data_IF_858657743243
#
_entry.id   IF_858657743243
#
_cell.length_a   1.000
_cell.length_b   1.000
_cell.length_c   1.000
_cell.angle_alpha   90.00
_cell.angle_beta   90.00
_cell.angle_gamma   90.00
#
_symmetry.space_group_name_H-M   'P 1'
#
loop_
_entity.id
_entity.type
_entity.pdbx_description
1 polymer ?
#
# COMPACT_ATOMS: atom_id res chain seq x y z
N UNK A 1 -55.71 -17.11 -62.14
CA UNK A 1 -55.22 -16.82 -63.79
C UNK A 1 -54.26 -15.86 -63.17
N UNK A 2 -52.84 -16.96 -63.77
CA UNK A 2 -51.99 -16.36 -64.63
C UNK A 2 -50.87 -15.00 -64.65
N UNK A 3 -49.47 -14.90 -64.62
CA UNK A 3 -48.68 -15.75 -64.86
C UNK A 3 -47.17 -15.05 -65.05
N UNK A 4 -46.57 -15.52 -64.16
CA UNK A 4 -45.09 -15.85 -64.88
C UNK A 4 -44.48 -15.24 -64.88
N UNK A 5 -43.10 -14.87 -64.70
CA UNK A 5 -41.99 -14.69 -65.81
C UNK A 5 -40.71 -14.78 -64.81
N UNK A 6 -39.89 -15.48 -65.00
CA UNK A 6 -38.46 -15.33 -64.94
C UNK A 6 -37.41 -14.45 -66.10
N UNK A 7 -36.15 -13.97 -65.49
CA UNK A 7 -35.14 -13.92 -66.51
C UNK A 7 -34.08 -13.14 -65.03
N UNK A 8 -32.94 -13.69 -64.61
CA UNK A 8 -31.86 -14.52 -65.23
C UNK A 8 -30.83 -13.27 -65.39
N UNK A 9 -29.34 -13.83 -64.81
CA UNK A 9 -28.18 -13.32 -64.93
C UNK A 9 -27.24 -12.02 -65.49
N UNK A 10 -26.53 -11.19 -65.40
CA UNK A 10 -25.55 -11.26 -65.69
C UNK A 10 -24.23 -10.96 -64.13
N UNK A 11 -22.97 -11.54 -64.46
CA UNK A 11 -21.61 -11.59 -63.62
C UNK A 11 -21.45 -10.17 -64.47
N UNK A 12 -20.63 -9.39 -63.54
CA UNK A 12 -19.38 -8.66 -64.09
C UNK A 12 -18.46 -8.20 -62.59
N UNK A 13 -17.36 -8.88 -62.71
CA UNK A 13 -16.43 -9.27 -62.24
C UNK A 13 -15.35 -7.59 -62.00
N UNK A 14 -15.33 -7.32 -60.88
CA UNK A 14 -14.13 -5.78 -60.87
C UNK A 14 -13.46 -5.91 -60.02
N UNK A 15 -11.90 -6.61 -60.02
CA UNK A 15 -10.55 -6.58 -59.26
C UNK A 15 -10.48 -5.23 -59.12
N UNK A 16 -10.63 -4.67 -57.77
CA UNK A 16 -10.08 -3.45 -57.45
C UNK A 16 -9.14 -3.66 -56.41
N UNK A 17 -7.99 -3.59 -56.57
CA UNK A 17 -7.04 -3.58 -55.38
C UNK A 17 -6.94 -1.97 -54.63
N UNK A 18 -7.30 -2.18 -53.40
CA UNK A 18 -7.23 -0.78 -52.40
C UNK A 18 -6.11 -1.12 -50.97
N UNK A 19 -5.06 -0.78 -51.32
CA UNK A 19 -4.24 -0.92 -50.19
C UNK A 19 -4.86 -0.50 -48.52
N UNK A 20 -4.02 -1.65 -47.93
CA UNK A 20 -4.54 -1.82 -46.68
C UNK A 20 -3.28 -0.64 -45.77
N UNK A 21 -4.32 0.55 -45.31
CA UNK A 21 -3.75 1.57 -44.21
C UNK A 21 -4.51 0.50 -43.34
N UNK A 22 -3.23 -0.14 -42.38
CA UNK A 22 -2.96 -0.73 -40.89
C UNK A 22 -3.73 0.34 -39.80
N UNK A 23 -5.06 0.33 -39.53
CA UNK A 23 -5.23 0.60 -37.98
C UNK A 23 -5.35 -0.39 -37.06
N UNK A 24 -4.55 -0.24 -36.47
CA UNK A 24 -4.44 -1.52 -35.14
C UNK A 24 -5.96 -1.14 -34.51
N UNK A 25 -6.97 -1.89 -34.69
CA UNK A 25 -8.16 -1.74 -33.97
C UNK A 25 -7.75 -2.10 -32.66
N UNK A 26 -8.11 -1.02 -31.72
CA UNK A 26 -7.90 -1.94 -30.18
C UNK A 26 -8.74 -2.60 -30.27
N UNK A 27 -8.75 -3.61 -29.82
CA UNK A 27 -9.22 -4.69 -29.29
C UNK A 27 -10.57 -4.19 -27.91
N UNK A 28 -11.58 -4.75 -28.02
CA UNK A 28 -12.39 -3.99 -26.94
C UNK A 28 -12.09 -4.44 -26.15
N UNK A 29 -11.61 -3.29 -24.67
CA UNK A 29 -11.40 -3.96 -23.77
C UNK A 29 -12.09 -4.78 -23.06
N UNK A 30 -12.45 -5.65 -22.80
CA UNK A 30 -13.66 -6.65 -22.03
C UNK A 30 -13.51 -5.48 -20.90
N UNK A 31 -14.91 -5.08 -20.95
CA UNK A 31 -15.68 -4.85 -19.36
C UNK A 31 -15.13 -5.46 -18.22
N UNK A 32 -14.94 -4.54 -17.21
CA UNK A 32 -13.74 -4.84 -16.76
C UNK A 32 -15.16 -5.23 -15.35
N UNK A 33 -14.90 -6.70 -14.73
CA UNK A 33 -15.37 -7.45 -14.11
C UNK A 33 -15.77 -6.44 -12.54
N UNK A 34 -15.25 -5.20 -12.39
CA UNK A 34 -14.78 -4.81 -11.27
C UNK A 34 -15.20 -3.09 -11.76
N UNK A 35 -15.08 -2.42 -10.35
CA UNK A 35 -15.36 -0.67 -11.01
C UNK A 35 -14.62 0.52 -9.75
N UNK A 36 -13.60 1.24 -10.60
CA UNK A 36 -13.09 2.05 -9.79
C UNK A 36 -14.18 3.26 -9.66
N UNK A 37 -13.35 3.92 -8.42
CA UNK A 37 -14.07 5.75 -8.43
C UNK A 37 -14.35 6.42 -9.81
N UNK A 38 -12.88 6.45 -10.41
CA UNK A 38 -12.50 7.03 -12.03
C UNK A 38 -12.46 6.05 -13.21
N UNK A 39 -13.21 5.98 -13.90
CA UNK A 39 -12.89 5.39 -14.93
C UNK A 39 -11.90 5.35 -15.58
N UNK A 40 -11.02 3.93 -15.80
CA UNK A 40 -9.89 3.93 -16.09
C UNK A 40 -8.46 4.46 -14.85
N UNK A 41 -8.60 4.21 -13.74
CA UNK A 41 -8.09 5.04 -12.94
C UNK A 41 -8.11 4.63 -11.74
N UNK A 42 -7.18 3.25 -11.32
CA UNK A 42 -6.76 3.01 -9.75
C UNK A 42 -6.31 4.02 -8.76
N UNK A 43 -7.25 4.80 -7.51
CA UNK A 43 -6.92 6.08 -6.78
C UNK A 43 -6.49 4.79 -5.83
N UNK A 44 -5.23 5.43 -5.51
CA UNK A 44 -4.37 5.03 -4.35
C UNK A 44 -4.18 5.89 -3.26
N UNK A 45 -4.93 5.54 -1.79
CA UNK A 45 -4.37 6.64 -0.54
C UNK A 45 -3.00 5.82 0.01
N UNK A 46 -2.52 7.30 0.40
CA UNK A 46 -0.78 6.98 0.77
C UNK A 46 -0.18 7.67 2.00
N UNK A 47 0.42 7.85 2.73
CA UNK A 47 1.21 8.42 3.46
C UNK A 47 2.85 8.59 3.33
N UNK A 48 3.18 9.23 2.21
CA UNK A 48 4.76 9.40 1.53
C UNK A 48 5.58 9.75 2.81
N UNK A 49 5.76 9.31 4.22
CA UNK A 49 6.49 9.53 4.98
C UNK A 49 7.31 8.16 5.92
N UNK A 50 6.71 7.13 5.65
CA UNK A 50 7.01 5.84 5.66
C UNK A 50 8.27 4.83 4.88
N UNK A 51 9.44 5.29 4.68
CA UNK A 51 10.45 4.28 3.46
C UNK A 51 11.15 3.70 4.71
N UNK A 52 10.94 2.15 3.67
CA UNK A 52 11.37 2.26 1.97
C UNK A 52 9.95 2.03 1.17
N UNK A 53 8.44 2.12 2.14
CA UNK A 53 7.69 1.75 1.50
C UNK A 53 6.76 2.50 0.90
N UNK A 54 7.21 4.31 1.00
CA UNK A 54 6.22 5.09 0.11
C UNK A 54 6.98 6.39 0.98
N UNK A 55 7.43 7.30 -0.13
CA UNK A 55 8.46 8.32 0.36
C UNK A 55 8.64 9.47 -0.73
N UNK A 56 8.55 10.68 -0.51
CA UNK A 56 9.13 11.59 -1.61
C UNK A 56 9.99 11.59 -2.03
N UNK A 57 10.36 11.35 -2.78
CA UNK A 57 11.84 10.82 -4.13
C UNK A 57 12.45 13.05 -3.97
N UNK A 58 13.95 12.98 -4.13
CA UNK A 58 14.23 14.25 -4.17
C UNK A 58 13.86 15.10 -5.19
N UNK A 59 13.09 14.79 -6.40
CA UNK A 59 12.73 15.37 -7.66
C UNK A 59 11.02 15.43 -7.20
N UNK A 60 10.41 14.88 -6.12
CA UNK A 60 8.82 15.70 -5.48
C UNK A 60 7.72 14.62 -6.01
N UNK A 61 8.49 13.58 -6.98
CA UNK A 61 7.48 12.15 -7.30
C UNK A 61 7.46 10.79 -5.60
N UNK A 62 6.39 10.42 -5.87
CA UNK A 62 6.72 9.45 -5.13
C UNK A 62 7.02 8.13 -5.76
N UNK A 63 7.72 7.52 -4.57
CA UNK A 63 8.59 6.24 -4.84
C UNK A 63 8.55 5.23 -3.40
N UNK A 64 8.78 4.10 -3.44
CA UNK A 64 8.56 2.97 -2.72
C UNK A 64 8.10 2.12 -3.32
N UNK A 65 8.20 0.63 -2.22
CA UNK A 65 7.37 -0.33 -2.16
C UNK A 65 5.97 -0.64 -2.39
N UNK A 66 5.28 0.51 -1.66
CA UNK A 66 3.97 0.28 -2.13
C UNK A 66 3.66 0.77 -3.40
N UNK A 67 3.92 1.81 -3.97
CA UNK A 67 4.08 2.79 -4.77
C UNK A 67 4.45 1.61 -6.10
N UNK A 68 5.27 1.10 -6.15
CA UNK A 68 5.69 0.25 -7.32
C UNK A 68 4.70 -0.91 -7.49
N UNK A 69 4.47 -1.39 -6.25
CA UNK A 69 3.36 -2.66 -6.13
C UNK A 69 2.39 -2.02 -6.95
N UNK A 70 1.62 -1.00 -6.41
CA UNK A 70 0.73 -0.37 -6.75
C UNK A 70 0.33 -0.13 -8.52
N UNK A 71 1.86 0.15 -8.78
CA UNK A 71 1.89 0.50 -10.42
C UNK A 71 1.85 -0.74 -10.87
N UNK A 72 2.26 -1.65 -10.46
CA UNK A 72 2.47 -2.80 -11.24
C UNK A 72 1.00 -3.46 -10.96
N UNK A 73 0.33 -3.59 -10.10
CA UNK A 73 -1.12 -4.15 -9.94
C UNK A 73 -2.08 -3.14 -11.25
N UNK A 74 -2.17 -1.50 -11.17
CA UNK A 74 -2.42 -0.76 -12.02
C UNK A 74 -2.41 -1.20 -13.69
N UNK A 75 -1.18 -1.48 -13.93
CA UNK A 75 -0.84 -2.09 -15.19
C UNK A 75 -1.55 -3.43 -15.15
N UNK A 76 -1.27 -4.18 -14.47
CA UNK A 76 -2.11 -5.82 -15.08
C UNK A 76 -3.66 -5.28 -15.06
N UNK A 77 -4.08 -4.79 -14.48
CA UNK A 77 -5.58 -4.31 -14.61
C UNK A 77 -5.60 -3.34 -15.71
N UNK A 78 -4.96 -2.43 -16.57
CA UNK A 78 -5.41 -1.86 -17.29
C UNK A 78 -5.70 -0.38 -17.37
N UNK A 79 -5.26 0.01 -15.76
CA UNK A 79 -5.74 1.14 -15.57
C UNK A 79 -4.52 2.52 -14.97
N UNK A 80 -4.52 3.30 -14.78
CA UNK A 80 -3.81 4.35 -14.74
C UNK A 80 -3.88 4.37 -13.07
N UNK A 81 -2.49 4.77 -12.43
CA UNK A 81 -2.66 4.71 -10.88
C UNK A 81 -2.45 6.37 -10.46
N UNK A 82 -3.18 6.74 -9.77
CA UNK A 82 -3.03 7.96 -9.30
C UNK A 82 -3.11 7.73 -7.91
N UNK A 83 -2.06 8.83 -7.11
CA UNK A 83 -2.02 8.20 -6.03
C UNK A 83 -2.11 9.91 -5.11
N UNK A 84 -2.80 9.92 -3.51
CA UNK A 84 -2.93 10.27 -3.09
C UNK A 84 -2.43 10.47 -1.71
N UNK A 85 -1.43 11.42 -1.58
CA UNK A 85 -0.71 11.26 -0.50
C UNK A 85 -1.33 12.11 0.60
N UNK A 86 -1.71 11.86 2.04
CA UNK A 86 -2.20 12.27 2.91
C UNK A 86 -1.95 11.68 4.05
N UNK A 87 -2.30 12.17 5.59
CA UNK A 87 -2.07 11.64 7.17
C UNK A 87 -2.64 9.96 6.93
N UNK A 88 -1.84 9.29 7.42
CA UNK A 88 -2.21 7.47 7.98
C UNK A 88 -3.47 7.43 8.29
N UNK A 89 -4.29 8.05 9.05
CA UNK A 89 -5.70 7.63 9.25
C UNK A 89 -6.40 8.08 8.42
N UNK A 90 -6.28 9.12 7.63
CA UNK A 90 -6.82 9.79 6.76
C UNK A 90 -6.89 9.31 5.25
N UNK A 91 -5.69 8.29 5.08
CA UNK A 91 -5.80 7.30 3.72
C UNK A 91 -6.57 5.75 4.28
N UNK A 92 -6.45 5.78 5.76
CA UNK A 92 -7.42 4.57 5.86
C UNK A 92 -8.51 4.90 5.79
N UNK A 93 -9.27 6.43 5.93
CA UNK A 93 -10.39 6.59 5.91
C UNK A 93 -11.18 6.72 4.30
N UNK A 94 -10.12 7.24 3.85
CA UNK A 94 -10.17 7.54 2.30
C UNK A 94 -10.68 6.57 1.84
N UNK A 95 -10.40 5.04 1.88
CA UNK A 95 -10.66 3.90 1.30
C UNK A 95 -11.85 3.04 1.72
N UNK A 96 -11.99 3.69 3.22
CA UNK A 96 -13.78 3.67 4.04
C UNK A 96 -15.10 4.51 3.42
N UNK A 97 -14.51 5.83 3.11
CA UNK A 97 -15.50 6.62 2.18
C UNK A 97 -15.87 6.33 0.89
N UNK A 98 -15.14 5.61 0.46
CA UNK A 98 -14.81 5.32 -1.52
C UNK A 98 -14.53 7.03 -2.03
N UNK A 99 -12.98 7.40 -1.12
CA UNK A 99 -12.87 8.58 -1.98
C UNK A 99 -11.36 7.90 -2.63
N UNK A 100 -10.77 6.99 -2.07
CA UNK A 100 -9.86 5.94 -2.59
C UNK A 100 -10.40 4.47 -2.93
N UNK A 101 -9.88 4.18 -4.43
CA UNK A 101 -10.02 2.35 -4.52
C UNK A 101 -9.30 1.27 -3.67
N UNK A 102 -7.97 2.01 -3.55
CA UNK A 102 -7.14 1.31 -2.94
C UNK A 102 -6.44 2.18 -1.44
N UNK A 103 -6.16 1.39 -0.13
CA UNK A 103 -4.93 2.19 0.36
C UNK A 103 -3.79 1.39 0.59
N UNK A 104 -2.73 2.01 0.17
CA UNK A 104 -1.41 0.77 0.47
C UNK A 104 -0.55 2.27 1.51
N UNK A 105 0.02 1.76 2.04
CA UNK A 105 0.33 2.41 3.42
C UNK A 105 1.44 1.61 4.81
N UNK A 106 2.17 0.34 4.38
CA UNK A 106 2.50 -0.62 5.08
C UNK A 106 1.08 -1.00 5.99
N UNK A 107 0.09 -1.20 5.58
CA UNK A 107 -1.12 -1.44 6.11
C UNK A 107 -0.92 -2.50 6.56
N UNK A 108 -1.21 -3.30 7.97
CA UNK A 108 -1.50 -4.17 8.75
C UNK A 108 -2.72 -4.77 9.03
N UNK A 109 -3.13 -5.99 8.63
CA UNK A 109 -4.31 -6.72 8.74
C UNK A 109 -4.81 -6.99 9.92
N UNK A 110 -5.57 -6.39 10.62
CA UNK A 110 -6.11 -6.23 11.98
C UNK A 110 -7.52 -6.86 11.60
N UNK A 111 -8.28 -7.24 12.74
CA UNK A 111 -9.54 -7.62 13.57
C UNK A 111 -10.37 -6.86 13.20
N UNK A 112 -10.32 -5.22 13.89
CA UNK A 112 -10.64 -4.16 13.79
C UNK A 112 -11.18 -3.71 12.59
N UNK A 113 -9.59 -3.86 11.66
CA UNK A 113 -9.75 -3.40 10.20
C UNK A 113 -10.66 -3.67 9.13
N UNK A 114 -10.87 -5.43 9.34
CA UNK A 114 -11.24 -6.17 8.81
C UNK A 114 -13.04 -5.81 8.68
N UNK A 115 -12.96 -5.25 10.25
CA UNK A 115 -14.56 -5.06 10.19
C UNK A 115 -15.34 -4.18 9.15
N UNK A 116 -13.90 -2.84 8.70
CA UNK A 116 -14.90 -1.83 7.96
C UNK A 116 -13.79 -1.68 6.82
N UNK A 117 -13.01 -2.44 6.38
CA UNK A 117 -12.21 -2.53 4.95
C UNK A 117 -11.97 -3.95 5.04
N UNK A 118 -12.05 -4.36 3.64
CA UNK A 118 -11.28 -5.71 2.54
C UNK A 118 -9.79 -5.36 2.65
N UNK A 119 -9.27 -6.84 2.64
CA UNK A 119 -7.80 -6.77 2.39
C UNK A 119 -7.15 -7.74 1.34
N UNK A 120 -6.49 -7.39 0.64
CA UNK A 120 -5.65 -8.76 -0.66
C UNK A 120 -5.07 -9.70 0.37
N UNK A 121 -4.33 -10.84 -0.32
CA UNK A 121 -3.24 -11.25 0.42
C UNK A 121 -2.81 -10.37 0.67
N UNK A 122 -1.71 -10.77 1.96
CA UNK A 122 -0.93 -10.19 2.08
C UNK A 122 0.32 -9.88 1.06
N UNK A 123 0.81 -8.68 1.00
CA UNK A 123 2.67 -8.60 -0.61
C UNK A 123 3.89 -8.86 0.12
N UNK A 124 4.09 -8.42 2.02
CA UNK A 124 4.93 -8.17 2.70
C UNK A 124 4.84 -8.25 4.40
N UNK A 125 5.97 -8.29 4.85
CA UNK A 125 5.58 -8.91 6.67
C UNK A 125 6.00 -7.43 7.27
N UNK A 126 5.85 -6.95 8.28
CA UNK A 126 6.06 -5.87 8.96
C UNK A 126 6.65 -6.39 10.09
N UNK A 127 7.73 -5.90 10.88
CA UNK A 127 8.25 -6.03 12.04
C UNK A 127 8.22 -4.93 13.10
N UNK A 128 7.46 -4.91 13.83
CA UNK A 128 7.93 -3.86 15.09
C UNK A 128 9.26 -3.37 15.91
N UNK A 129 9.48 -3.08 16.05
CA UNK A 129 10.84 -2.66 16.79
C UNK A 129 11.29 -1.24 17.56
N UNK A 130 11.66 -0.77 18.02
CA UNK A 130 12.11 -0.03 19.23
C UNK A 130 13.21 0.52 19.07
N UNK A 131 13.12 2.12 18.69
CA UNK A 131 14.41 3.05 18.25
C UNK A 131 14.10 3.29 19.38
N UNK A 132 15.67 3.51 19.58
CA UNK A 132 16.25 4.26 21.19
C UNK A 132 17.22 5.18 20.73
N UNK A 133 17.49 6.13 21.65
CA UNK A 133 19.26 6.42 21.86
C UNK A 133 20.55 5.74 21.98
N UNK A 134 21.61 5.83 21.67
CA UNK A 134 22.72 4.98 21.98
C UNK A 134 22.94 5.43 23.30
N UNK A 135 23.13 4.08 23.54
CA UNK A 135 23.35 4.38 25.86
C UNK A 135 22.30 4.64 26.80
N UNK A 136 21.07 4.85 25.92
CA UNK A 136 20.18 5.13 26.69
C UNK A 136 19.55 3.86 27.75
N UNK A 137 18.93 4.01 28.78
CA UNK A 137 18.34 2.94 29.54
C UNK A 137 17.48 2.33 29.32
N UNK A 138 16.76 2.20 28.24
CA UNK A 138 15.79 1.87 27.63
C UNK A 138 15.78 0.36 27.22
N UNK A 139 14.90 -0.65 27.54
CA UNK A 139 15.25 -1.69 27.32
C UNK A 139 13.52 -2.74 27.26
N UNK A 140 13.72 -3.98 26.42
CA UNK A 140 12.09 -4.38 26.24
C UNK A 140 11.15 -4.34 27.30
N UNK A 141 12.12 -4.80 28.60
CA UNK A 141 11.40 -5.17 29.96
C UNK A 141 11.08 -3.91 31.02
N UNK A 142 11.44 -2.78 30.55
CA UNK A 142 10.97 -1.30 31.02
C UNK A 142 9.79 -0.55 30.50
N UNK A 143 9.58 -0.91 28.82
CA UNK A 143 8.69 0.06 28.22
C UNK A 143 7.77 0.81 28.76
N UNK A 144 6.91 0.13 29.57
CA UNK A 144 6.16 0.53 30.45
C UNK A 144 6.03 1.58 31.40
N UNK A 145 7.79 1.79 32.03
CA UNK A 145 7.93 2.85 32.93
C UNK A 145 9.11 3.99 31.59
N UNK A 146 8.20 3.80 30.31
CA UNK A 146 8.85 5.23 29.36
C UNK A 146 8.48 5.51 28.71
N UNK A 147 8.06 7.09 28.42
CA UNK A 147 7.27 8.09 27.18
C UNK A 147 7.76 7.35 26.00
N UNK A 148 6.46 6.48 25.10
CA UNK A 148 6.81 5.80 24.18
C UNK A 148 6.30 6.93 23.17
N UNK A 149 6.63 7.14 21.95
CA UNK A 149 6.45 7.78 20.38
C UNK A 149 6.14 7.16 19.53
N UNK A 150 4.75 7.17 19.13
CA UNK A 150 3.99 6.34 17.92
C UNK A 150 3.61 7.10 17.17
N UNK A 151 3.64 6.81 15.35
CA UNK A 151 2.66 7.32 14.85
C UNK A 151 1.02 7.09 15.11
N UNK A 152 0.32 7.94 14.63
CA UNK A 152 -1.45 8.05 14.93
C UNK A 152 -1.68 7.07 14.23
N UNK A 153 -3.07 6.25 14.72
CA UNK A 153 -3.59 5.05 13.76
C UNK A 153 -3.40 3.74 13.67
N UNK A 154 -1.46 3.47 13.83
CA UNK A 154 -0.62 2.81 13.31
C UNK A 154 -1.21 1.75 14.61
N UNK A 155 -0.52 0.55 14.35
CA UNK A 155 -0.55 -0.70 15.37
C UNK A 155 0.19 -1.09 16.61
N UNK A 156 1.43 -0.41 16.26
CA UNK A 156 2.38 0.30 17.29
C UNK A 156 1.96 1.27 17.87
N UNK A 157 0.95 2.16 17.66
CA UNK A 157 0.35 3.33 18.45
C UNK A 157 -0.91 2.39 19.38
N UNK A 158 -2.02 1.62 18.43
CA UNK A 158 -2.99 0.45 19.35
C UNK A 158 -2.32 -0.13 20.17
N UNK A 159 -1.57 -0.77 19.98
CA UNK A 159 -1.17 -1.56 21.10
C UNK A 159 0.09 -1.11 22.52
N UNK A 160 0.97 -0.41 21.86
CA UNK A 160 1.82 0.24 23.09
C UNK A 160 0.31 1.19 23.86
N UNK A 161 -0.40 1.87 23.34
CA UNK A 161 -1.69 2.88 24.24
C UNK A 161 -2.66 1.79 24.90
N UNK A 162 -2.69 0.51 24.62
CA UNK A 162 -3.57 -0.24 25.02
C UNK A 162 -3.48 -0.75 26.84
N UNK A 163 -4.39 -1.16 27.47
CA UNK A 163 -4.22 -1.21 28.98
C UNK A 163 -3.41 -2.37 29.34
N UNK A 164 -2.85 -2.41 30.03
CA UNK A 164 -2.00 -3.00 30.69
C UNK A 164 -2.58 -4.73 30.57
N UNK A 165 -3.44 -4.63 31.09
CA UNK A 165 -4.52 -5.71 31.37
C UNK A 165 -4.63 -6.48 29.60
N UNK A 166 -4.67 -6.26 28.65
CA UNK A 166 -4.08 -6.24 27.26
C UNK A 166 -2.46 -6.75 26.85
N UNK A 167 -1.86 -6.30 27.27
CA UNK A 167 -0.37 -6.59 27.15
C UNK A 167 0.09 -5.35 26.83
N UNK A 168 -0.74 -3.99 26.83
CA UNK A 168 -0.16 -2.77 26.21
C UNK A 168 0.63 -1.81 27.46
N UNK A 169 1.29 -0.15 27.11
CA UNK A 169 1.79 0.16 28.40
C UNK A 169 0.76 1.03 29.22
N UNK A 170 -0.79 1.77 28.63
CA UNK A 170 -1.30 2.83 28.77
C UNK A 170 -1.36 3.88 28.03
N UNK A 171 -2.61 4.75 27.61
CA UNK A 171 -2.67 5.88 27.01
C UNK A 171 -1.62 6.94 27.12
N UNK A 172 -1.36 6.95 28.78
CA UNK A 172 -0.67 7.80 29.44
C UNK A 172 0.67 7.79 28.98
N UNK A 173 1.23 6.46 28.84
CA UNK A 173 2.56 5.92 28.55
C UNK A 173 2.90 6.81 26.87
N UNK A 174 2.06 6.72 26.18
CA UNK A 174 1.97 7.05 24.41
C UNK A 174 1.80 8.25 23.97
N UNK A 175 3.17 8.67 23.50
CA UNK A 175 2.64 10.10 22.42
C UNK A 175 2.23 9.45 21.48
N UNK A 176 0.98 10.13 20.65
CA UNK A 176 0.93 9.70 19.06
C UNK A 176 1.51 11.01 18.54
N UNK A 177 2.37 10.51 17.01
CA UNK A 177 2.75 11.75 16.34
C UNK A 177 1.74 11.42 14.53
N UNK A 178 1.89 12.62 13.85
CA UNK A 178 1.57 13.00 12.51
C UNK A 178 2.12 11.65 11.83
N UNK A 179 3.89 11.24 11.93
CA UNK A 179 4.62 10.73 11.14
C UNK A 179 5.47 10.37 11.79
N UNK A 180 6.49 9.32 11.27
CA UNK A 180 7.21 8.53 12.06
C UNK A 180 8.48 9.22 12.69
N UNK A 181 8.93 10.54 11.52
CA UNK A 181 9.75 11.40 10.93
C UNK A 181 9.23 12.02 12.86
N UNK A 182 8.51 12.80 12.75
CA UNK A 182 7.79 13.45 13.97
C UNK A 182 7.99 12.77 15.56
N UNK A 183 7.93 11.33 15.07
CA UNK A 183 8.34 10.45 16.54
C UNK A 183 9.93 10.16 16.66
N UNK A 184 10.46 10.64 15.60
CA UNK A 184 11.95 10.48 15.79
C UNK A 184 12.57 11.53 16.18
N UNK A 185 11.83 12.95 15.43
CA UNK A 185 12.45 14.05 15.83
C UNK A 185 12.22 14.05 17.56
N UNK A 186 11.21 14.01 18.03
CA UNK A 186 10.60 13.81 19.52
C UNK A 186 11.63 12.87 20.31
N UNK A 187 12.08 11.91 20.08
CA UNK A 187 12.90 11.22 20.44
C UNK A 187 14.25 11.76 20.73
N UNK A 188 14.71 12.51 19.58
CA UNK A 188 16.36 12.99 19.37
C UNK A 188 15.97 14.41 20.59
N UNK A 189 14.88 15.07 20.65
CA UNK A 189 14.74 15.83 21.17
C UNK A 189 14.33 15.81 22.87
N UNK A 190 14.81 14.30 23.30
CA UNK A 190 14.05 13.66 24.32
C UNK A 190 12.85 14.53 25.18
N UNK A 191 11.88 14.69 24.05
CA UNK A 191 10.28 14.52 24.64
C UNK A 191 9.87 13.36 24.71
N UNK A 192 10.30 11.80 24.15
CA UNK A 192 9.87 10.61 24.40
C UNK A 192 11.45 10.42 24.53
N UNK A 193 11.45 8.62 25.00
CA UNK A 193 12.69 7.56 25.51
C UNK A 193 12.67 6.55 24.23
N UNK A 194 12.03 6.20 23.55
CA UNK A 194 11.63 5.53 22.64
C UNK A 194 10.75 5.41 21.71
N UNK A 195 10.81 4.86 20.54
CA UNK A 195 9.91 5.02 18.96
C UNK A 195 9.51 3.43 18.74
N UNK A 196 8.26 3.15 18.48
CA UNK A 196 8.06 2.16 18.45
C UNK A 196 7.70 2.35 16.82
N UNK A 197 8.09 1.55 15.87
CA UNK A 197 7.70 1.92 14.32
C UNK A 197 8.12 0.29 13.73
N UNK A 198 7.96 0.48 12.51
CA UNK A 198 8.31 -0.94 11.48
C UNK A 198 9.83 -0.78 11.69
N UNK A 199 10.67 -2.32 11.24
CA UNK A 199 11.87 -2.12 11.07
C UNK A 199 12.54 -1.87 9.85
N UNK A 200 12.03 -1.97 8.62
CA UNK A 200 12.38 -1.39 7.54
C UNK A 200 12.77 0.28 7.61
N UNK A 201 11.41 0.75 8.16
CA UNK A 201 11.45 2.59 8.69
C UNK A 201 12.77 2.69 9.45
N UNK A 202 12.74 1.75 10.51
CA UNK A 202 13.59 2.06 11.39
C UNK A 202 14.86 1.98 11.33
N UNK A 203 15.19 1.05 10.29
CA UNK A 203 16.64 0.84 9.62
C UNK A 203 17.22 2.20 8.99
N UNK A 204 15.93 3.06 8.40
CA UNK A 204 16.78 4.22 7.61
C UNK A 204 16.57 5.41 8.46
N UNK A 205 15.56 5.31 9.56
CA UNK A 205 15.46 6.23 10.33
C UNK A 205 17.20 6.40 11.20
N UNK A 206 17.80 5.12 11.70
CA UNK A 206 18.38 5.41 12.22
C UNK A 206 20.08 5.42 11.57
N UNK A 207 19.93 5.31 10.08
CA UNK A 207 20.70 5.81 9.48
C UNK A 207 20.91 7.02 8.92
N UNK A 208 19.56 7.75 8.95
CA UNK A 208 19.42 9.03 8.87
C UNK A 208 20.25 9.63 9.96
N UNK A 209 19.97 9.56 11.29
CA UNK A 209 20.41 10.00 12.53
C UNK A 209 21.23 9.47 13.53
N UNK A 210 22.60 10.10 13.55
CA UNK A 210 23.50 9.18 14.14
C UNK A 210 23.34 9.42 15.39
N UNK A 211 23.51 8.56 16.22
CA UNK A 211 23.06 8.22 17.61
C UNK A 211 21.74 7.85 18.39
N UNK A 212 21.35 7.02 16.63
CA UNK A 212 19.90 6.13 17.27
C UNK A 212 20.45 5.15 16.79
N UNK A 213 20.01 4.34 17.64
CA UNK A 213 20.00 2.35 17.35
C UNK A 213 18.43 1.81 17.54
N UNK A 214 18.10 0.72 17.36
CA UNK A 214 17.24 -0.25 17.97
C UNK A 214 17.63 -1.11 18.65
N UNK A 215 16.57 -1.62 19.38
CA UNK A 215 16.85 -2.87 20.11
C UNK A 215 16.52 -3.69 19.53
N UNK A 216 17.03 -4.83 20.79
CA UNK A 216 17.36 -6.30 20.02
C UNK A 216 16.34 -6.98 20.14
N UNK A 217 15.74 -7.38 19.46
CA UNK A 217 14.64 -8.28 19.53
C UNK A 217 13.35 -7.53 18.62
N UNK A 218 12.18 -8.69 18.12
CA UNK A 218 11.20 -8.00 17.57
C UNK A 218 9.86 -7.99 18.50
N UNK A 219 8.99 -7.12 19.02
CA UNK A 219 7.93 -6.55 19.74
C UNK A 219 6.71 -7.28 19.33
N UNK A 220 6.42 -7.23 17.69
CA UNK A 220 5.24 -7.68 17.20
C UNK A 220 5.43 -7.80 15.82
N UNK A 221 5.40 -8.78 14.93
CA UNK A 221 5.25 -9.27 13.83
C UNK A 221 3.96 -8.97 12.94
N UNK A 222 3.92 -8.73 11.69
CA UNK A 222 2.67 -8.57 10.82
C UNK A 222 2.70 -8.66 9.33
N UNK A 223 1.35 -8.73 8.94
CA UNK A 223 1.72 -9.08 7.46
C UNK A 223 0.62 -7.46 6.69
N UNK A 224 1.54 -6.61 5.88
CA UNK A 224 0.94 -5.94 5.34
C UNK A 224 -0.18 -6.36 3.93
N UNK A 225 -0.92 -5.50 3.88
CA UNK A 225 -1.93 -6.11 2.96
C UNK A 225 -2.09 -4.45 2.42
N UNK A 226 -3.00 -4.52 1.26
CA UNK A 226 -3.91 -3.59 0.19
C UNK A 226 -5.19 -3.27 1.09
N UNK A 227 -5.29 -2.29 1.58
CA UNK A 227 -6.78 -2.21 2.48
C UNK A 227 -7.66 -1.67 1.00
N UNK A 228 -9.13 -2.14 0.86
CA UNK A 228 -9.91 -1.84 -0.46
C UNK A 228 -11.60 -1.72 0.52
N UNK A 229 -12.25 -1.04 -0.15
CA UNK A 229 -13.55 -0.58 0.21
C UNK A 229 -14.27 -2.23 0.50
N UNK A 230 -15.17 -2.23 1.72
CA UNK A 230 -16.06 -3.19 2.08
C UNK A 230 -17.03 -4.00 1.44
N UNK A 231 -17.52 -3.27 0.40
CA UNK A 231 -18.60 -3.16 -0.70
C UNK A 231 -18.36 -3.70 -1.90
N UNK A 232 -17.06 -3.38 -2.28
CA UNK A 232 -15.79 -3.60 -3.55
C UNK A 232 -15.39 -4.76 -3.63
N UNK A 233 -16.00 -6.14 -3.36
CA UNK A 233 -15.54 -7.40 -3.44
C UNK A 233 -15.10 -7.97 -4.90
N UNK A 234 -15.38 -7.06 -5.57
CA UNK A 234 -15.00 -7.40 -7.17
C UNK A 234 -13.51 -6.97 -7.09
N UNK A 235 -13.37 -5.77 -7.06
CA UNK A 235 -11.83 -4.79 -6.98
C UNK A 235 -10.67 -5.89 -6.04
N UNK A 236 -11.33 -6.59 -4.97
CA UNK A 236 -10.18 -7.29 -4.35
C UNK A 236 -10.24 -8.79 -5.16
N UNK A 237 -10.94 -9.22 -5.71
CA UNK A 237 -10.78 -10.49 -6.71
C UNK A 237 -9.99 -10.10 -7.29
N UNK A 238 -9.75 -9.05 -8.45
CA UNK A 238 -9.06 -8.49 -9.30
C UNK A 238 -7.64 -8.26 -8.78
N UNK A 239 -7.65 -7.57 -7.85
CA UNK A 239 -6.18 -7.36 -6.89
C UNK A 239 -5.88 -8.52 -6.60
N UNK A 240 -6.30 -9.01 -6.19
CA UNK A 240 -5.82 -10.81 -5.76
C UNK A 240 -5.37 -11.64 -6.99
N UNK A 241 -5.92 -11.57 -7.88
CA UNK A 241 -5.62 -12.17 -9.20
C UNK A 241 -4.32 -11.78 -9.69
N UNK A 242 -4.15 -10.30 -10.05
CA UNK A 242 -2.99 -9.51 -10.12
C UNK A 242 -2.01 -9.92 -9.25
N UNK A 243 -2.11 -9.40 -8.34
CA UNK A 243 -0.81 -9.64 -7.39
C UNK A 243 -0.21 -11.34 -7.11
N UNK A 244 -1.35 -12.00 -7.14
CA UNK A 244 -0.68 -13.21 -7.36
C UNK A 244 0.13 -13.54 -8.66
N UNK A 245 -0.30 -12.70 -9.40
CA UNK A 245 0.19 -13.33 -10.92
C UNK A 245 2.16 -12.61 -10.91
N UNK A 246 1.83 -11.11 -10.17
CA UNK A 246 3.26 -10.73 -10.19
C UNK A 246 4.26 -11.28 -9.05
N UNK A 247 3.55 -12.17 -7.71
CA UNK A 247 4.15 -12.45 -6.89
C UNK A 247 5.02 -13.83 -7.56
N UNK A 248 4.31 -14.34 -8.22
CA UNK A 248 4.61 -15.77 -9.24
C UNK A 248 5.59 -15.71 -10.15
N UNK A 249 5.68 -14.53 -10.50
CA UNK A 249 6.79 -13.82 -11.97
C UNK A 249 7.83 -13.55 -10.75
N UNK A 250 7.75 -13.15 -9.92
CA UNK A 250 8.60 -12.35 -9.04
C UNK A 250 9.11 -11.00 -9.18
N UNK A 251 8.03 -10.32 -9.86
CA UNK A 251 7.42 -9.22 -9.90
C UNK A 251 7.98 -8.13 -8.41
N UNK A 252 6.96 -8.97 -7.37
CA UNK A 252 7.07 -8.01 -5.83
C UNK A 252 8.23 -8.14 -5.40
N UNK A 253 8.83 -9.65 -5.25
CA UNK A 253 10.08 -9.80 -4.60
C UNK A 253 11.45 -8.54 -5.18
N UNK A 254 10.99 -8.39 -6.08
CA UNK A 254 11.91 -7.98 -7.70
C UNK A 254 12.21 -6.21 -6.76
N UNK A 255 10.58 -5.66 -6.34
CA UNK A 255 10.80 -4.63 -6.08
C UNK A 255 11.12 -4.80 -4.83
N UNK A 256 10.31 -5.42 -3.73
CA UNK A 256 11.28 -5.61 -2.12
C UNK A 256 12.98 -5.41 -2.43
N UNK A 257 13.66 -6.37 -2.68
CA UNK A 257 14.54 -6.45 -2.96
C UNK A 257 15.35 -4.92 -3.42
N UNK A 258 15.05 -4.22 -4.14
CA UNK A 258 15.11 -2.99 -4.61
C UNK A 258 15.34 -1.90 -3.56
N UNK A 259 14.51 -1.80 -2.58
CA UNK A 259 14.37 -1.20 -1.24
C UNK A 259 14.70 -1.76 -0.32
N UNK A 260 14.66 -2.81 0.34
CA UNK A 260 15.38 -3.65 1.42
C UNK A 260 15.91 -4.78 0.42
N UNK A 261 17.49 -4.81 0.76
CA UNK A 261 18.24 -5.51 0.99
C UNK A 261 18.29 -6.43 1.78
N UNK A 262 18.16 -7.72 1.59
CA UNK A 262 18.68 -9.47 1.94
C UNK A 262 19.57 -9.17 2.70
N UNK A 263 19.47 -9.11 4.53
CA UNK A 263 20.41 -9.42 5.10
C UNK A 263 21.35 -10.43 4.84
#
# INVERSE_FOLDING_TARGET
MKKFFCVALSVLMVCGMLAACGGAKEEPKADAAFTTIESGKLIMSTNAAFPPYEMVADDGSLEGIDVEVAGAIAKKLGLELVIDDMDFDAALLAVQQGKSDIVMAGVSVTEDRLLVMNFSDSYATGVQVVIVKEGSDVTMDNLGEKMIGCQRGTTGYIYASDSIENGGYGEDHVTAFDNGTSAVQALMNGQVDCVIIDSAPAAEFVAANPGLTTLEGNWVEESYAIGMGKDNTALVEAVNAALAELTADGTVQSIIDKYISAE
#
